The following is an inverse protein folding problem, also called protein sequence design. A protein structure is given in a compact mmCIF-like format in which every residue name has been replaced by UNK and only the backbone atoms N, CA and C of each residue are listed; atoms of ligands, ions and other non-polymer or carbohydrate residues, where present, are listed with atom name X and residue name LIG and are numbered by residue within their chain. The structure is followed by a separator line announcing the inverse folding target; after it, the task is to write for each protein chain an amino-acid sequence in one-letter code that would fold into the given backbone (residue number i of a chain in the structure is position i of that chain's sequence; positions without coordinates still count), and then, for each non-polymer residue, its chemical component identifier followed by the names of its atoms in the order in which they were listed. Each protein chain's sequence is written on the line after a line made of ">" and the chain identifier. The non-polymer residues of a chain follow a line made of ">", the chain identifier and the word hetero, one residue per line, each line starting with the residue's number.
data_IF_888258285573
#
_entry.id   IF_888258285573
#
_cell.length_a   1.000
_cell.length_b   1.000
_cell.length_c   1.000
_cell.angle_alpha   90.00
_cell.angle_beta   90.00
_cell.angle_gamma   90.00
#
_symmetry.space_group_name_H-M   'P 1'
#
loop_
_entity.id
_entity.type
_entity.pdbx_description
1 polymer ?
#
# COMPACT_ATOMS: atom_id res chain seq x y z
N UNK A 1 23.86 31.34 30.70
CA UNK A 1 23.30 30.11 31.29
C UNK A 1 22.22 29.46 31.03
N UNK A 2 21.47 30.67 29.99
CA UNK A 2 20.06 30.15 29.28
C UNK A 2 20.75 29.54 27.80
N UNK A 3 21.74 29.73 27.42
CA UNK A 3 22.33 29.41 26.12
C UNK A 3 22.76 28.21 26.07
N UNK A 4 23.67 27.64 27.13
CA UNK A 4 23.79 26.01 27.49
C UNK A 4 22.74 25.22 27.22
N UNK A 5 21.50 25.51 28.22
CA UNK A 5 20.69 24.28 28.48
C UNK A 5 19.32 24.48 26.63
N UNK A 6 20.21 25.32 26.17
CA UNK A 6 18.98 24.87 24.69
C UNK A 6 19.95 24.18 23.43
N UNK A 7 21.17 24.33 24.25
CA UNK A 7 22.59 23.18 22.95
C UNK A 7 22.28 22.17 23.37
N UNK A 8 21.60 22.48 24.79
CA UNK A 8 22.33 20.39 25.54
C UNK A 8 20.95 19.86 25.19
N UNK A 9 19.75 20.67 24.66
CA UNK A 9 18.41 19.94 24.33
C UNK A 9 18.10 19.60 23.08
N UNK A 10 18.87 20.65 21.99
CA UNK A 10 19.15 20.08 20.37
C UNK A 10 19.73 18.93 20.44
N UNK A 11 21.19 18.81 21.32
CA UNK A 11 22.30 17.75 21.42
C UNK A 11 21.24 16.39 21.64
N UNK A 12 20.51 16.44 22.76
CA UNK A 12 19.71 15.44 22.90
C UNK A 12 18.53 15.12 21.99
N UNK A 13 18.00 15.98 20.62
CA UNK A 13 17.29 15.73 19.85
C UNK A 13 18.01 15.01 18.91
N UNK A 14 19.23 15.38 18.58
CA UNK A 14 20.19 14.81 17.81
C UNK A 14 20.93 13.50 17.84
N UNK A 15 20.97 12.90 19.10
CA UNK A 15 21.45 11.75 19.51
C UNK A 15 20.22 11.12 20.47
N UNK A 16 18.93 11.49 19.81
CA UNK A 16 17.60 10.20 20.01
C UNK A 16 18.28 9.47 19.61
N UNK A 17 18.71 8.26 20.59
CA UNK A 17 19.04 7.25 19.57
C UNK A 17 18.07 6.19 18.49
N UNK A 18 19.02 6.17 17.17
CA UNK A 18 18.12 5.37 16.50
C UNK A 18 16.65 4.73 16.84
N UNK A 19 15.49 5.75 16.52
CA UNK A 19 14.46 5.21 17.07
C UNK A 19 14.14 3.89 16.94
N UNK A 20 14.30 3.09 17.47
CA UNK A 20 14.28 1.16 17.01
C UNK A 20 12.76 0.82 17.21
N UNK A 21 11.96 1.58 15.94
CA UNK A 21 10.89 1.26 15.72
C UNK A 21 10.70 -0.16 15.78
N UNK A 22 11.34 -0.91 15.60
CA UNK A 22 11.62 -2.52 15.28
C UNK A 22 11.49 -2.95 16.90
N UNK A 23 12.13 -2.50 17.64
CA UNK A 23 12.32 -2.71 19.14
C UNK A 23 11.03 -2.49 20.23
N UNK A 24 10.31 -1.42 19.44
CA UNK A 24 8.88 -1.28 19.93
C UNK A 24 7.92 -2.26 19.39
N UNK A 25 7.97 -3.09 18.44
CA UNK A 25 7.10 -4.04 17.88
C UNK A 25 5.53 -3.64 17.74
N UNK A 26 5.91 -3.00 17.42
CA UNK A 26 3.98 -1.58 17.64
C UNK A 26 3.32 -1.88 19.12
N UNK A 27 2.10 -2.24 18.93
CA UNK A 27 1.38 -2.35 20.21
C UNK A 27 0.95 -4.08 20.98
N UNK A 28 1.42 -4.82 20.17
CA UNK A 28 1.47 -6.30 20.52
C UNK A 28 2.65 -7.14 21.23
N UNK A 29 2.47 -7.69 21.53
CA UNK A 29 3.57 -8.45 22.56
C UNK A 29 3.91 -9.68 21.82
N UNK A 30 2.87 -10.27 21.40
CA UNK A 30 2.21 -11.74 20.74
C UNK A 30 2.62 -11.36 19.20
N UNK A 31 3.89 -11.39 18.58
CA UNK A 31 4.59 -11.03 17.26
C UNK A 31 5.04 -12.24 16.63
N UNK A 32 4.65 -12.63 15.55
CA UNK A 32 5.71 -13.25 14.73
C UNK A 32 6.23 -13.17 13.90
N UNK A 33 7.83 -13.67 14.31
CA UNK A 33 9.04 -13.14 13.71
C UNK A 33 9.09 -13.50 12.17
N UNK A 34 9.06 -12.60 11.67
CA UNK A 34 9.83 -13.01 9.78
C UNK A 34 11.11 -13.13 9.40
N UNK A 35 11.40 -14.34 8.37
CA UNK A 35 13.02 -14.59 8.31
C UNK A 35 12.83 -13.69 6.63
N UNK A 36 14.12 -12.94 7.06
CA UNK A 36 14.45 -12.39 5.55
C UNK A 36 14.97 -13.72 4.88
N UNK A 37 14.13 -13.94 3.56
CA UNK A 37 14.42 -14.94 2.62
C UNK A 37 15.34 -14.60 1.94
N UNK A 38 15.53 -12.94 1.01
CA UNK A 38 15.58 -12.76 -0.42
C UNK A 38 15.57 -11.03 -0.52
N UNK A 39 16.37 -10.30 -1.42
CA UNK A 39 16.48 -9.24 -1.66
C UNK A 39 16.63 -8.94 -3.21
N UNK A 40 16.22 -8.10 -3.63
CA UNK A 40 16.24 -7.59 -5.06
C UNK A 40 16.05 -6.57 -5.50
N UNK A 41 17.05 -5.78 -5.82
CA UNK A 41 16.90 -4.27 -6.43
C UNK A 41 16.41 -4.11 -7.90
N UNK A 42 15.05 -3.39 -7.37
CA UNK A 42 14.66 -3.04 -8.66
C UNK A 42 15.32 -1.93 -9.74
N UNK A 43 15.40 -2.40 -11.12
CA UNK A 43 15.72 -1.77 -12.06
C UNK A 43 14.59 -0.65 -12.79
N UNK A 44 14.38 0.30 -12.14
CA UNK A 44 13.40 1.30 -12.83
C UNK A 44 13.62 2.44 -13.87
N UNK A 45 12.82 2.65 -14.26
CA UNK A 45 13.40 4.01 -15.78
C UNK A 45 13.98 5.34 -14.62
N UNK A 46 13.26 5.40 -12.99
CA UNK A 46 13.32 6.41 -12.39
C UNK A 46 13.76 6.05 -11.08
N UNK A 47 14.00 7.09 -9.86
CA UNK A 47 14.11 7.05 -8.67
C UNK A 47 12.84 7.00 -8.03
N UNK A 48 11.96 6.91 -8.40
CA UNK A 48 10.59 7.09 -7.91
C UNK A 48 10.30 6.08 -6.64
N UNK A 49 10.05 6.38 -5.89
CA UNK A 49 9.33 5.04 -4.46
C UNK A 49 8.27 4.00 -5.07
N UNK A 50 8.59 2.80 -5.05
CA UNK A 50 7.56 2.26 -5.13
C UNK A 50 6.71 2.46 -4.43
N UNK A 51 5.27 2.48 -4.69
CA UNK A 51 4.46 3.12 -3.40
C UNK A 51 3.22 1.78 -3.68
N UNK A 52 3.27 1.25 -4.68
CA UNK A 52 1.58 -0.17 -5.24
C UNK A 52 2.81 -0.61 -5.58
N UNK A 53 2.29 -2.56 -5.13
CA UNK A 53 2.62 -3.33 -5.46
C UNK A 53 1.79 -4.61 -5.44
N UNK A 54 1.53 -5.47 -6.04
CA UNK A 54 0.52 -6.41 -6.39
C UNK A 54 0.74 -7.91 -7.30
N UNK A 55 0.21 -8.53 -6.72
CA UNK A 55 0.90 -10.35 -7.26
C UNK A 55 -0.59 -11.15 -7.68
N UNK A 56 -0.34 -10.79 -9.43
CA UNK A 56 -1.30 -12.14 -9.81
C UNK A 56 -1.35 -13.42 -10.22
N UNK A 57 -1.87 -14.04 -9.41
CA UNK A 57 -1.72 -15.73 -9.08
C UNK A 57 -1.54 -16.10 -11.00
N UNK A 58 -2.66 -15.57 -11.57
CA UNK A 58 -3.01 -16.07 -13.04
C UNK A 58 -2.25 -15.59 -13.94
N UNK A 59 -1.56 -14.34 -14.23
CA UNK A 59 -0.48 -13.99 -15.09
C UNK A 59 0.96 -14.55 -14.23
N UNK A 60 1.31 -15.06 -13.18
CA UNK A 60 2.29 -15.35 -12.57
C UNK A 60 2.76 -13.62 -12.93
N UNK A 61 2.72 -12.42 -12.19
CA UNK A 61 3.31 -10.95 -12.88
C UNK A 61 3.56 -10.28 -11.49
N UNK A 62 3.88 -8.98 -10.99
CA UNK A 62 4.06 -8.26 -10.38
C UNK A 62 3.64 -6.94 -10.74
N UNK A 63 2.84 -5.94 -10.08
CA UNK A 63 2.41 -4.98 -10.78
C UNK A 63 3.16 -4.33 -9.87
N UNK A 64 4.27 -3.35 -10.31
CA UNK A 64 4.76 -2.37 -9.58
C UNK A 64 4.07 -0.91 -9.78
N UNK A 65 3.72 0.09 -9.21
CA UNK A 65 3.61 0.91 -9.47
C UNK A 65 4.43 2.01 -8.50
N UNK A 66 4.69 3.47 -9.36
CA UNK A 66 6.01 4.48 -8.30
C UNK A 66 4.87 5.66 -7.90
N UNK A 67 5.36 6.46 -6.83
CA UNK A 67 4.85 7.72 -5.96
C UNK A 67 4.45 8.59 -7.53
N UNK A 68 4.89 8.42 -8.67
CA UNK A 68 4.80 9.50 -10.01
C UNK A 68 4.37 8.52 -11.10
N UNK A 69 2.98 7.79 -10.68
CA UNK A 69 2.38 7.30 -11.59
C UNK A 69 3.07 6.59 -12.47
N UNK A 70 3.78 5.96 -12.58
CA UNK A 70 4.87 4.67 -13.13
C UNK A 70 4.46 3.59 -13.08
N UNK A 71 3.86 2.64 -14.25
CA UNK A 71 3.08 1.48 -13.82
C UNK A 71 4.61 0.17 -14.81
N UNK A 72 4.81 -0.51 -13.64
CA UNK A 72 6.06 -1.70 -14.71
C UNK A 72 4.94 -2.82 -14.07
N UNK A 73 5.04 -4.03 -15.34
CA UNK A 73 4.90 -5.25 -15.25
C UNK A 73 5.96 -6.00 -14.84
N UNK A 74 6.37 -6.95 -14.07
CA UNK A 74 7.71 -7.83 -13.67
C UNK A 74 7.16 -9.32 -13.88
N UNK A 75 8.16 -10.08 -14.25
CA UNK A 75 7.41 -11.52 -13.82
C UNK A 75 7.94 -11.91 -12.64
N UNK A 76 7.68 -13.54 -12.15
CA UNK A 76 7.60 -13.71 -10.36
C UNK A 76 8.78 -13.36 -9.87
N UNK A 77 10.12 -13.18 -11.25
CA UNK A 77 11.31 -13.04 -10.39
C UNK A 77 11.96 -11.78 -10.34
N UNK A 78 10.95 -10.78 -10.32
CA UNK A 78 11.02 -9.42 -10.40
C UNK A 78 11.90 -8.63 -11.54
N UNK A 79 11.98 -9.53 -12.32
CA UNK A 79 12.65 -9.13 -13.89
C UNK A 79 11.49 -8.08 -14.36
N UNK A 80 12.00 -6.78 -14.94
CA UNK A 80 10.94 -5.92 -15.67
C UNK A 80 10.74 -6.88 -17.21
N UNK A 81 9.25 -6.69 -17.70
CA UNK A 81 8.73 -7.19 -18.67
C UNK A 81 8.55 -6.10 -19.34
N UNK A 82 7.65 -5.00 -18.67
CA UNK A 82 7.29 -3.79 -19.30
C UNK A 82 7.05 -2.87 -18.87
N UNK A 83 7.37 -1.92 -19.12
CA UNK A 83 6.87 -0.39 -18.27
C UNK A 83 5.92 0.37 -19.03
N UNK A 84 5.41 1.22 -18.18
CA UNK A 84 4.13 1.92 -19.10
C UNK A 84 4.30 3.38 -18.33
N UNK A 85 4.76 4.25 -19.15
CA UNK A 85 4.51 5.79 -18.85
C UNK A 85 3.13 6.13 -19.45
N UNK A 86 2.52 6.75 -17.93
CA UNK A 86 1.14 7.33 -18.63
C UNK A 86 1.06 8.36 -19.77
N UNK A 87 0.51 7.92 -20.67
CA UNK A 87 -0.18 9.37 -21.67
C UNK A 87 -1.06 10.08 -20.95
N UNK A 88 -0.70 11.06 -20.71
CA UNK A 88 -1.95 11.84 -19.65
C UNK A 88 -2.36 12.69 -20.65
N UNK A 89 -3.81 12.94 -21.26
CA UNK A 89 -4.46 13.67 -21.48
C UNK A 89 -4.51 15.02 -20.15
N UNK A 90 -4.25 16.56 -20.97
CA UNK A 90 -4.46 17.57 -19.60
C UNK A 90 -5.49 17.41 -18.84
N UNK A 91 -6.72 16.37 -18.81
CA UNK A 91 -7.89 16.78 -18.57
C UNK A 91 -8.07 15.44 -17.25
N UNK A 92 -6.99 14.84 -17.42
CA UNK A 92 -6.83 13.80 -15.92
C UNK A 92 -6.17 14.11 -15.13
N UNK A 93 -5.82 15.29 -14.93
CA UNK A 93 -4.58 16.02 -14.02
C UNK A 93 -5.35 16.17 -12.49
N UNK A 94 -6.31 15.09 -11.88
CA UNK A 94 -7.00 14.82 -10.33
C UNK A 94 -6.33 14.01 -9.74
N UNK A 95 -5.21 13.18 -10.79
CA UNK A 95 -4.71 12.05 -9.78
C UNK A 95 -3.33 12.74 -9.67
N UNK A 96 -2.95 13.01 -8.21
CA UNK A 96 -1.82 13.32 -7.13
C UNK A 96 -1.03 12.04 -7.21
N UNK A 97 -0.37 12.16 -6.01
CA UNK A 97 0.74 11.17 -5.54
C UNK A 97 0.19 9.96 -5.76
N UNK A 98 0.95 8.66 -6.05
CA UNK A 98 -0.29 7.37 -5.98
C UNK A 98 0.38 6.78 -4.41
N UNK A 99 -0.30 5.63 -3.80
CA UNK A 99 -0.66 5.00 -3.13
C UNK A 99 -0.79 3.79 -3.57
N UNK A 100 -1.03 3.08 -4.31
CA UNK A 100 -1.42 1.68 -4.46
C UNK A 100 -1.47 1.33 -5.49
N UNK A 101 -1.52 0.19 -5.98
CA UNK A 101 -1.76 -0.46 -7.36
C UNK A 101 -1.78 -2.17 -7.00
N UNK A 102 -3.18 -2.58 -8.12
CA UNK A 102 -3.47 -3.45 -7.65
C UNK A 102 -4.33 -3.92 -9.61
N UNK A 103 -4.29 -5.20 -9.04
CA UNK A 103 -5.06 -6.27 -10.37
C UNK A 103 -6.09 -6.05 -10.15
N UNK A 104 -7.21 -6.13 -11.36
CA UNK A 104 -8.35 -6.47 -11.35
C UNK A 104 -9.13 -6.70 -12.73
N UNK A 105 -9.79 -7.63 -12.71
CA UNK A 105 -10.03 -8.37 -13.54
C UNK A 105 -9.48 -7.71 -14.92
N UNK A 106 -8.27 -8.17 -15.07
CA UNK A 106 -7.34 -8.05 -16.61
C UNK A 106 -6.73 -6.30 -16.52
N UNK A 107 -7.53 -6.19 -15.58
CA UNK A 107 -7.04 -4.44 -16.02
C UNK A 107 -5.84 -3.95 -13.93
N UNK A 108 -5.47 -2.85 -14.96
CA UNK A 108 -4.45 -2.45 -13.56
C UNK A 108 -5.00 -1.40 -13.06
N UNK A 109 -5.04 -0.99 -11.85
CA UNK A 109 -5.57 -0.54 -11.03
C UNK A 109 -4.55 0.55 -10.32
N UNK A 110 -4.26 2.11 -10.49
CA UNK A 110 -3.81 3.03 -9.38
C UNK A 110 -4.84 3.53 -8.68
N UNK A 111 -3.78 3.78 -7.20
CA UNK A 111 -4.96 4.90 -6.65
C UNK A 111 -4.29 5.98 -6.04
N UNK A 112 -4.47 7.03 -5.84
CA UNK A 112 -4.04 8.23 -5.26
C UNK A 112 -4.50 8.70 -3.73
N UNK A 113 -3.57 9.15 -3.53
CA UNK A 113 -3.47 9.37 -1.98
C UNK A 113 -5.43 10.63 -1.78
N UNK A 114 -4.91 11.19 -2.84
CA UNK A 114 -6.10 12.14 -3.20
C UNK A 114 -8.08 12.16 -3.11
N UNK A 115 -7.78 10.20 -3.43
CA UNK A 115 -9.24 9.70 -4.05
C UNK A 115 -9.52 9.13 -5.16
N UNK A 116 -8.17 9.94 -6.36
CA UNK A 116 -8.75 9.66 -7.42
C UNK A 116 -8.11 8.05 -7.83
N UNK A 117 -8.71 7.13 -8.41
CA UNK A 117 -8.14 6.38 -9.47
C UNK A 117 -8.38 5.53 -10.21
N UNK A 118 -7.27 5.24 -11.16
CA UNK A 118 -7.71 4.41 -12.76
C UNK A 118 -7.39 3.20 -13.09
N UNK A 119 -8.27 2.78 -13.88
CA UNK A 119 -7.75 1.16 -14.77
C UNK A 119 -7.46 1.55 -15.97
N UNK A 120 -6.32 0.60 -16.08
CA UNK A 120 -5.43 0.43 -16.92
C UNK A 120 -5.83 -1.06 -17.54
N UNK A 121 -6.01 -1.25 -19.23
CA UNK A 121 -5.97 -2.32 -20.07
C UNK A 121 -4.81 -2.25 -20.74
N UNK A 122 -4.29 -3.25 -21.06
CA UNK A 122 -3.04 -3.90 -22.05
C UNK A 122 -3.44 -3.36 -23.27
N UNK A 123 -3.37 -2.30 -24.21
CA UNK A 123 -4.00 -2.37 -25.63
C UNK A 123 -2.91 -3.26 -26.69
N UNK A 124 -3.56 -4.37 -26.90
CA UNK A 124 -1.79 -4.75 -27.96
C UNK A 124 -2.53 -3.90 -29.16
N UNK A 125 -1.27 -3.10 -29.62
CA UNK A 125 -1.10 -2.58 -31.07
C UNK A 125 -1.52 -2.02 -31.57
N UNK A 126 -1.02 -0.98 -31.23
CA UNK A 126 -1.13 0.08 -32.31
C UNK A 126 -0.26 0.99 -33.15
N UNK A 127 1.25 0.80 -32.97
CA UNK A 127 2.35 0.84 -33.64
C UNK A 127 3.61 -0.27 -32.80
N UNK A 128 4.07 -0.74 -34.16
CA UNK A 128 4.85 -1.79 -34.00
C UNK A 128 6.12 -0.74 -33.29
N UNK A 129 6.44 0.07 -33.13
CA UNK A 129 7.43 1.26 -32.94
C UNK A 129 7.05 1.49 -31.08
N UNK A 130 6.70 0.94 -30.88
CA UNK A 130 5.88 1.35 -29.30
C UNK A 130 5.81 0.39 -28.29
N UNK A 131 6.84 -0.54 -28.62
CA UNK A 131 6.86 -1.52 -27.99
C UNK A 131 7.12 -1.61 -26.05
N UNK A 132 7.38 -0.46 -25.75
CA UNK A 132 7.68 0.53 -24.39
C UNK A 132 6.43 1.41 -23.30
N UNK A 133 5.34 1.57 -24.72
CA UNK A 133 4.29 2.66 -24.55
C UNK A 133 2.88 1.54 -23.64
N UNK A 134 2.65 2.03 -23.06
CA UNK A 134 2.08 2.76 -22.64
C UNK A 134 0.76 1.94 -22.17
N UNK A 135 -0.06 1.52 -21.41
CA UNK A 135 -1.28 1.43 -21.00
C UNK A 135 -1.99 2.51 -21.45
N UNK A 136 -3.10 2.37 -22.31
CA UNK A 136 -3.99 3.51 -22.49
C UNK A 136 -4.89 3.26 -21.70
N UNK A 137 -4.95 4.30 -21.32
CA UNK A 137 -6.35 4.63 -20.31
C UNK A 137 -7.66 4.08 -21.23
N UNK A 138 -8.51 3.15 -20.51
CA UNK A 138 -10.12 3.21 -21.27
C UNK A 138 -10.79 4.16 -20.68
N UNK A 139 -11.01 5.01 -21.36
CA UNK A 139 -12.12 5.94 -21.10
C UNK A 139 -13.18 5.45 -20.00
N UNK A 140 -13.73 4.46 -20.91
CA UNK A 140 -15.36 3.39 -19.81
C UNK A 140 -15.39 2.91 -18.72
N UNK A 141 -13.99 2.81 -18.58
CA UNK A 141 -13.41 2.50 -17.00
C UNK A 141 -12.52 3.43 -16.07
N UNK A 142 -12.83 4.08 -16.43
CA UNK A 142 -12.10 5.65 -15.80
C UNK A 142 -13.57 6.58 -15.16
N UNK A 143 -13.98 6.49 -16.54
CA UNK A 143 -15.55 7.19 -16.05
C UNK A 143 -16.74 6.83 -15.11
N UNK A 144 -16.76 5.38 -15.27
CA UNK A 144 -17.49 4.46 -14.58
C UNK A 144 -17.01 4.71 -13.23
N UNK A 145 -15.83 3.92 -12.75
CA UNK A 145 -15.30 3.89 -11.63
C UNK A 145 -15.00 5.01 -10.74
N UNK A 146 -13.90 5.81 -11.35
CA UNK A 146 -13.10 7.15 -10.83
C UNK A 146 -14.71 8.29 -10.29
N UNK A 147 -15.85 8.42 -11.04
CA UNK A 147 -16.65 9.35 -10.67
C UNK A 147 -17.67 8.88 -9.46
N UNK A 148 -17.87 7.81 -10.40
CA UNK A 148 -19.04 7.29 -8.73
C UNK A 148 -17.93 6.69 -7.83
N UNK A 149 -17.00 6.27 -7.52
CA UNK A 149 -16.07 6.37 -6.28
C UNK A 149 -15.95 7.48 -5.89
N UNK A 150 -15.49 8.14 -6.14
CA UNK A 150 -14.99 9.90 -5.93
C UNK A 150 -16.02 10.33 -5.21
N UNK A 151 -17.52 10.17 -5.74
CA UNK A 151 -18.49 11.03 -5.26
C UNK A 151 -19.27 10.45 -4.27
N UNK A 152 -18.81 9.01 -3.93
CA UNK A 152 -19.46 8.28 -3.05
C UNK A 152 -18.21 8.23 -2.02
N UNK A 153 -17.36 8.21 -1.81
CA UNK A 153 -16.32 8.56 -1.24
C UNK A 153 -16.23 9.86 -0.42
N UNK A 154 -16.95 10.74 -0.97
CA UNK A 154 -17.16 11.91 -0.61
C UNK A 154 -18.60 12.51 0.50
N UNK A 155 -19.30 11.40 -0.48
CA UNK A 155 -20.57 11.24 -0.16
C UNK A 155 -20.42 10.54 1.56
N UNK A 156 -19.74 9.52 1.32
CA UNK A 156 -20.06 8.70 2.71
C UNK A 156 -19.32 8.89 3.77
N UNK A 157 -17.99 9.46 3.48
CA UNK A 157 -16.53 9.51 4.33
C UNK A 157 -15.57 11.07 4.53
N UNK A 158 -16.82 12.30 4.48
CA UNK A 158 -16.92 13.74 3.88
C UNK A 158 -15.41 13.78 4.80
N UNK A 159 -15.01 13.53 6.33
CA UNK A 159 -13.88 13.53 7.08
C UNK A 159 -12.98 12.82 6.27
N UNK A 160 -12.57 11.92 5.61
CA UNK A 160 -11.50 10.82 5.48
C UNK A 160 -10.64 11.99 4.04
N UNK A 161 -9.98 12.28 4.26
CA UNK A 161 -8.76 13.08 3.37
C UNK A 161 -8.11 12.22 2.24
N UNK A 162 -7.29 11.18 2.85
CA UNK A 162 -6.13 10.45 2.52
C UNK A 162 -6.23 9.65 2.27
N UNK A 163 -6.32 8.70 1.15
CA UNK A 163 -5.63 6.91 1.02
C UNK A 163 -4.44 6.55 1.18
N UNK A 164 -4.08 6.23 1.81
CA UNK A 164 -3.12 5.10 2.37
C UNK A 164 -2.94 4.06 1.58
N UNK A 165 -3.60 3.21 1.27
CA UNK A 165 -3.40 1.66 0.26
C UNK A 165 -4.54 1.63 -0.06
N UNK A 166 -4.89 0.93 -1.33
CA UNK A 166 -5.72 -0.06 -1.63
C UNK A 166 -5.30 -1.79 -2.15
N UNK A 167 -6.52 -2.37 -2.23
CA UNK A 167 -6.24 -3.42 -2.89
C UNK A 167 -7.43 -4.19 -3.51
N UNK A 168 -7.64 -5.11 -4.31
CA UNK A 168 -8.86 -5.75 -4.49
C UNK A 168 -8.78 -7.11 -4.37
N UNK A 169 -9.92 -7.99 -4.12
CA UNK A 169 -10.43 -8.73 -3.39
C UNK A 169 -11.05 -9.69 -4.17
N UNK A 170 -10.60 -10.74 -5.05
CA UNK A 170 -11.59 -11.56 -6.09
C UNK A 170 -12.52 -12.58 -4.82
N UNK A 171 -11.99 -12.55 -3.94
CA UNK A 171 -12.91 -13.62 -2.53
C UNK A 171 -14.22 -12.79 -2.31
N UNK A 172 -13.73 -11.71 -2.18
CA UNK A 172 -14.88 -10.54 -1.56
C UNK A 172 -15.72 -10.09 -2.66
N UNK A 173 -15.28 -10.07 -3.89
CA UNK A 173 -15.79 -9.35 -4.67
C UNK A 173 -15.60 -7.79 -4.68
N UNK A 174 -14.59 -7.28 -3.79
CA UNK A 174 -14.47 -5.69 -3.25
C UNK A 174 -13.14 -5.15 -3.31
N UNK A 175 -13.26 -4.01 -3.40
CA UNK A 175 -12.30 -3.22 -2.91
C UNK A 175 -11.77 -2.67 -1.79
N UNK A 176 -10.69 -3.24 -0.59
CA UNK A 176 -10.38 -2.49 0.51
C UNK A 176 -9.61 -1.60 0.26
N UNK A 177 -10.01 -0.22 1.11
CA UNK A 177 -9.03 1.26 1.16
C UNK A 177 -8.69 0.87 2.84
N UNK A 178 -7.70 1.32 2.45
CA UNK A 178 -6.93 1.85 4.10
C UNK A 178 -7.01 3.64 3.84
N UNK A 179 -7.43 4.26 4.89
CA UNK A 179 -7.68 5.99 4.96
C UNK A 179 -7.42 6.57 6.17
N UNK A 180 -6.73 8.02 6.71
CA UNK A 180 -7.03 8.33 7.20
C UNK A 180 -7.97 9.82 7.05
N UNK A 181 -8.47 9.78 8.40
CA UNK A 181 -10.09 11.52 8.69
C UNK A 181 -8.80 12.41 8.51
N UNK A 182 -9.60 13.85 7.58
CA UNK A 182 -8.92 14.64 8.09
C UNK A 182 -8.32 15.18 9.71
N UNK A 183 -8.94 14.94 10.63
CA UNK A 183 -9.29 15.21 12.28
C UNK A 183 -7.46 14.11 12.26
N UNK A 184 -6.85 14.32 12.92
CA UNK A 184 -5.60 13.62 13.44
C UNK A 184 -6.05 13.13 14.88
N UNK A 185 -7.04 13.45 15.58
CA UNK A 185 -7.58 12.45 16.70
C UNK A 185 -8.33 11.37 16.25
N UNK A 186 -8.73 11.17 15.39
CA UNK A 186 -9.20 9.98 14.68
C UNK A 186 -8.40 8.73 14.02
N UNK A 187 -8.36 7.31 14.48
CA UNK A 187 -7.49 6.30 14.00
C UNK A 187 -7.74 6.12 12.42
N UNK A 188 -6.66 5.34 12.04
CA UNK A 188 -7.15 5.25 10.40
C UNK A 188 -8.37 4.04 10.00
N UNK A 189 -9.20 4.18 8.98
CA UNK A 189 -9.80 3.00 8.79
C UNK A 189 -9.90 2.51 7.82
N UNK A 190 -10.74 1.09 7.57
CA UNK A 190 -10.86 0.14 6.72
C UNK A 190 -12.04 0.64 5.69
N UNK A 191 -12.69 0.66 4.43
CA UNK A 191 -13.65 0.38 3.95
C UNK A 191 -13.22 -1.05 2.93
N UNK A 192 -14.65 -1.37 2.28
CA UNK A 192 -14.71 -2.10 1.51
C UNK A 192 -15.92 -1.71 0.54
N UNK A 193 -15.59 -1.29 -0.77
CA UNK A 193 -16.54 -1.42 -2.22
C UNK A 193 -16.77 -2.42 -2.72
N UNK A 194 -18.32 -2.45 -3.53
CA UNK A 194 -18.49 -3.55 -4.33
C UNK A 194 -17.88 -3.30 -5.09
N UNK A 195 -17.04 -4.24 -6.46
CA UNK A 195 -16.97 -4.26 -7.31
C UNK A 195 -17.46 -3.94 -8.68
N UNK A 196 -18.54 -5.03 -8.41
CA UNK A 196 -19.93 -4.48 -9.21
C UNK A 196 -20.34 -2.97 -10.12
N UNK A 197 -20.72 -2.13 -8.09
CA UNK A 197 -21.61 -1.17 -8.23
C UNK A 197 -20.56 -0.18 -7.89
N UNK A 198 -19.64 -0.42 -7.73
CA UNK A 198 -18.99 0.71 -6.48
C UNK A 198 -19.18 1.24 -4.89
N UNK A 199 -20.42 0.71 -4.70
CA UNK A 199 -21.32 0.59 -3.59
C UNK A 199 -20.45 0.46 -2.07
N UNK A 200 -20.64 1.22 -1.02
CA UNK A 200 -19.74 0.86 -0.36
C UNK A 200 -20.57 -0.33 0.37
N UNK A 201 -19.79 -1.01 1.26
CA UNK A 201 -19.99 -2.10 1.89
C UNK A 201 -19.66 -2.37 3.07
N UNK A 202 -19.03 -1.55 3.69
CA UNK A 202 -18.48 -1.60 5.59
C UNK A 202 -17.10 -0.93 4.88
N UNK A 203 -17.51 -0.12 6.28
CA UNK A 203 -16.36 1.15 7.39
C UNK A 203 -15.93 0.59 8.43
N UNK A 204 -15.02 0.42 8.71
CA UNK A 204 -14.72 0.13 10.49
C UNK A 204 -13.23 0.51 10.35
N UNK A 205 -12.89 0.57 12.15
CA UNK A 205 -11.83 1.06 12.74
C UNK A 205 -11.47 -0.71 12.70
N UNK A 206 -10.00 -1.21 12.69
CA UNK A 206 -9.77 -2.48 13.27
C UNK A 206 -9.64 -2.97 14.70
N UNK A 207 -9.91 -3.78 15.10
CA UNK A 207 -9.32 -3.73 16.52
C UNK A 207 -8.45 -5.09 16.68
N UNK A 208 -7.68 -4.93 18.02
CA UNK A 208 -6.82 -6.33 17.99
C UNK A 208 -7.85 -7.44 18.40
N UNK A 209 -7.47 -8.72 18.24
CA UNK A 209 -7.69 -9.61 18.76
C UNK A 209 -6.92 -9.93 20.15
N UNK A 210 -7.27 -10.14 21.02
CA UNK A 210 -7.23 -10.73 22.43
C UNK A 210 -5.83 -11.41 22.93
N UNK A 211 -5.45 -12.58 21.78
CA UNK A 211 -4.69 -13.43 21.83
C UNK A 211 -3.27 -12.68 21.23
N UNK A 212 -3.61 -11.78 20.77
CA UNK A 212 -2.13 -10.35 20.80
C UNK A 212 -1.32 -10.27 21.64
N UNK A 213 -1.74 -10.18 22.78
CA UNK A 213 -1.50 -9.69 23.53
C UNK A 213 -1.13 -7.75 23.89
N UNK A 214 -2.36 -7.48 23.79
CA UNK A 214 -2.05 -5.67 23.69
C UNK A 214 -1.11 -5.01 24.82
N UNK A 215 0.02 -4.17 24.57
CA UNK A 215 0.48 -3.65 25.60
C UNK A 215 0.21 -2.16 26.26
N UNK A 216 -0.01 -2.13 27.71
CA UNK A 216 -0.43 -1.11 28.56
C UNK A 216 -0.06 0.58 27.80
N UNK A 217 -1.40 1.03 27.45
CA UNK A 217 -1.34 2.66 26.74
C UNK A 217 -0.73 2.35 24.99
N UNK A 218 -0.83 1.08 24.44
CA UNK A 218 -1.06 1.19 23.02
C UNK A 218 -2.35 0.86 22.11
N UNK A 219 -2.02 1.81 20.95
CA UNK A 219 -3.52 0.87 20.32
C UNK A 219 -2.92 1.19 18.88
N UNK A 220 -4.35 0.41 17.89
CA UNK A 220 -4.46 0.69 16.67
C UNK A 220 -4.01 1.96 16.13
N UNK A 221 -3.91 2.77 16.50
CA UNK A 221 -3.45 3.95 16.10
C UNK A 221 -2.19 4.33 15.81
N UNK A 222 -1.08 4.10 17.25
CA UNK A 222 0.24 3.56 16.78
C UNK A 222 0.56 2.51 15.30
N UNK A 223 0.06 2.06 14.60
CA UNK A 223 0.16 1.89 13.49
C UNK A 223 0.09 2.88 12.33
N UNK A 224 1.00 2.83 11.45
CA UNK A 224 0.83 4.31 10.11
C UNK A 224 0.67 3.04 9.10
N UNK A 225 -0.39 3.13 8.29
CA UNK A 225 -0.31 2.09 7.18
C UNK A 225 0.29 2.75 5.97
N UNK A 226 1.06 2.20 5.15
CA UNK A 226 2.02 2.22 3.88
C UNK A 226 1.56 1.62 2.84
N UNK A 227 1.08 -0.01 2.94
CA UNK A 227 1.24 -0.63 1.79
C UNK A 227 -0.30 -1.39 2.34
N UNK A 228 -0.72 -2.19 1.37
CA UNK A 228 -2.11 -3.23 1.49
C UNK A 228 -1.88 -4.36 0.57
N UNK A 229 -2.17 -5.13 0.86
CA UNK A 229 -2.69 -6.35 -0.08
C UNK A 229 -3.66 -7.49 0.32
N UNK A 230 -4.11 -7.64 -0.37
CA UNK A 230 -5.73 -9.26 -0.33
C UNK A 230 -5.21 -10.47 -0.29
N UNK A 231 -5.13 -11.35 0.40
CA UNK A 231 -4.55 -12.73 0.54
C UNK A 231 -5.66 -13.15 0.42
N UNK A 232 -6.32 -13.88 -0.52
CA UNK A 232 -7.49 -15.05 -0.03
C UNK A 232 -8.61 -14.58 1.14
N UNK A 233 -8.94 -14.23 2.58
CA UNK A 233 -9.88 -14.12 2.97
C UNK A 233 -9.37 -13.05 3.98
N UNK A 234 -8.06 -12.30 3.91
CA UNK A 234 -7.38 -11.68 4.73
C UNK A 234 -6.84 -10.49 4.05
N UNK A 235 -7.35 -9.50 4.71
CA UNK A 235 -6.21 -8.10 4.52
C UNK A 235 -5.04 -7.90 5.06
N UNK A 236 -3.91 -8.18 4.11
CA UNK A 236 -2.98 -7.62 5.20
C UNK A 236 -2.19 -6.30 5.02
N UNK A 237 -2.07 -5.65 6.39
CA UNK A 237 -1.68 -4.00 6.01
C UNK A 237 -0.13 -4.03 6.53
N UNK A 238 0.39 -3.37 5.74
CA UNK A 238 2.26 -2.98 6.08
C UNK A 238 2.26 -1.90 7.23
N UNK A 239 2.81 -1.79 8.02
CA UNK A 239 3.09 -0.57 8.80
C UNK A 239 4.56 -0.68 8.71
N UNK A 240 5.14 0.64 7.99
CA UNK A 240 6.72 1.03 8.20
C UNK A 240 7.20 1.49 9.26
N UNK A 241 6.29 2.08 10.22
CA UNK A 241 6.75 2.61 11.78
C UNK A 241 6.86 1.19 12.61
N UNK A 242 6.63 0.11 12.13
CA UNK A 242 6.87 -0.91 13.45
C UNK A 242 7.34 -1.94 12.47
N UNK A 243 7.45 -1.89 10.99
CA UNK A 243 8.57 -3.25 10.35
C UNK A 243 7.37 -4.23 11.08
N UNK A 244 6.04 -4.22 10.52
CA UNK A 244 5.08 -4.85 10.84
C UNK A 244 4.25 -5.27 9.68
N UNK A 245 3.72 -6.56 9.61
CA UNK A 245 2.93 -6.27 8.55
C UNK A 245 1.44 -7.23 9.89
N UNK A 246 -0.14 -6.22 9.51
CA UNK A 246 -1.00 -6.76 10.74
C UNK A 246 -1.92 -7.80 9.54
N UNK A 247 -2.12 -8.48 10.12
CA UNK A 247 -3.04 -9.39 9.18
C UNK A 247 -4.58 -9.38 9.42
N UNK A 248 -5.81 -8.85 8.99
CA UNK A 248 -6.80 -8.60 9.10
C UNK A 248 -7.47 -9.80 9.18
N UNK A 249 -8.48 -10.29 9.94
CA UNK A 249 -9.77 -10.60 9.08
C UNK A 249 -10.82 -9.55 9.11
N UNK A 250 -11.36 -9.24 7.64
CA UNK A 250 -12.71 -8.33 7.78
C UNK A 250 -13.68 -8.50 8.58
N UNK A 251 -13.91 -9.81 8.13
CA UNK A 251 -15.60 -10.72 8.92
C UNK A 251 -15.51 -9.84 10.52
N UNK A 252 -14.69 -10.20 11.13
CA UNK A 252 -14.65 -9.90 12.30
C UNK A 252 -14.05 -8.28 12.61
N UNK A 253 -13.46 -7.96 12.00
CA UNK A 253 -12.81 -6.37 11.94
C UNK A 253 -11.51 -6.86 12.80
N UNK A 254 -10.64 -8.00 12.83
CA UNK A 254 -9.55 -7.92 14.04
C UNK A 254 -8.42 -7.65 13.51
N UNK A 255 -7.75 -7.16 13.66
CA UNK A 255 -6.26 -8.08 13.86
C UNK A 255 -6.12 -9.47 13.92
N UNK A 256 -5.99 -10.36 13.76
CA UNK A 256 -5.75 -11.78 14.02
C UNK A 256 -4.23 -12.20 14.15
N UNK A 257 -3.51 -11.54 13.48
CA UNK A 257 -1.65 -12.02 13.80
C UNK A 257 -1.06 -10.80 13.13
N UNK A 258 0.36 -10.59 13.63
CA UNK A 258 0.60 -9.59 13.30
C UNK A 258 2.40 -10.12 13.38
N UNK A 259 2.91 -9.65 11.84
CA UNK A 259 4.05 -10.08 11.79
C UNK A 259 5.16 -8.96 12.19
N UNK A 260 6.22 -9.08 12.33
CA UNK A 260 7.77 -8.04 12.29
C UNK A 260 8.68 -8.58 12.18
N UNK A 261 9.13 -7.63 10.80
CA UNK A 261 10.57 -8.16 9.93
C UNK A 261 11.45 -7.06 10.02
N UNK A 262 12.65 -7.37 9.66
CA UNK A 262 14.09 -6.55 9.78
C UNK A 262 14.33 -5.84 8.41
N UNK A 263 15.05 -5.01 8.23
CA UNK A 263 15.79 -4.68 7.26
C UNK A 263 15.11 -3.73 6.09
N UNK A 264 13.95 -3.71 5.92
CA UNK A 264 13.41 -2.81 4.92
C UNK A 264 12.87 -1.71 5.83
N UNK A 265 14.02 -0.66 6.26
CA UNK A 265 13.49 0.37 7.00
C UNK A 265 12.71 1.30 6.25
N UNK A 266 12.35 1.61 4.94
CA UNK A 266 11.60 2.81 4.37
C UNK A 266 10.20 1.70 3.11
N UNK A 267 10.00 0.79 4.03
CA UNK A 267 8.79 0.18 3.40
C UNK A 267 7.14 0.99 2.64
N UNK A 268 7.13 0.62 1.82
CA UNK A 268 5.80 1.56 1.10
C UNK A 268 4.43 1.05 0.56
N UNK A 269 4.93 -0.65 -0.06
CA UNK A 269 4.08 -1.54 -0.41
C UNK A 269 4.21 -3.02 -0.01
N UNK A 270 3.24 -3.35 -0.46
CA UNK A 270 3.17 -5.13 0.35
C UNK A 270 2.83 -5.94 -1.08
N UNK A 271 3.00 -6.99 -1.24
CA UNK A 271 2.59 -8.10 -1.69
C UNK A 271 2.82 -9.53 -1.37
N UNK A 272 2.00 -10.50 -1.45
CA UNK A 272 1.75 -11.97 -1.16
C UNK A 272 2.17 -12.84 -2.35
N UNK A 273 2.92 -13.60 -2.36
CA UNK A 273 3.14 -14.61 -3.41
C UNK A 273 3.52 -16.04 -2.55
N UNK A 274 2.94 -17.26 -2.85
CA UNK A 274 3.10 -18.10 -2.11
C UNK A 274 3.00 -18.31 -0.77
N UNK A 275 2.46 -17.85 -0.18
CA UNK A 275 2.62 -17.67 1.62
C UNK A 275 4.00 -16.86 2.05
N UNK A 276 4.85 -15.84 0.80
CA UNK A 276 5.83 -15.00 1.01
C UNK A 276 5.42 -13.29 0.49
N UNK A 277 5.97 -12.70 1.89
CA UNK A 277 5.70 -11.37 2.00
C UNK A 277 6.75 -10.51 0.91
N UNK A 278 6.08 -9.84 -0.14
CA UNK A 278 7.25 -8.98 -0.98
C UNK A 278 6.79 -7.56 -0.16
N UNK A 279 7.55 -7.11 0.39
CA UNK A 279 7.92 -5.73 0.59
C UNK A 279 8.50 -5.37 -0.11
N UNK A 280 8.36 -3.47 -0.54
CA UNK A 280 8.60 -2.69 -1.61
C UNK A 280 9.40 -1.55 -0.71
N UNK A 281 10.58 -1.35 -0.15
CA UNK A 281 11.40 -0.26 0.48
C UNK A 281 12.47 0.33 -0.57
N UNK A 282 12.10 1.36 -0.25
CA UNK A 282 13.39 2.43 -0.56
C UNK A 282 14.79 2.70 0.18
N UNK A 283 15.59 2.08 -0.14
CA UNK A 283 16.93 1.81 0.66
C UNK A 283 18.06 2.49 0.06
N UNK A 284 18.55 3.88 0.27
CA UNK A 284 19.76 4.55 0.23
C UNK A 284 19.29 5.38 -1.50
N UNK A 285 17.77 5.38 -1.60
CA UNK A 285 17.48 6.20 -2.94
C UNK A 285 17.56 5.15 -3.79
N UNK A 286 17.33 3.59 -3.61
CA UNK A 286 17.16 2.70 -4.44
C UNK A 286 15.93 1.53 -3.91
N UNK A 287 15.32 1.52 -4.91
CA UNK A 287 14.16 0.42 -4.39
C UNK A 287 14.52 -1.15 -4.62
N UNK A 288 14.08 -1.59 -3.25
CA UNK A 288 14.48 -2.78 -3.58
C UNK A 288 13.00 -3.72 -2.73
N UNK A 289 13.14 -4.75 -3.40
CA UNK A 289 12.10 -5.69 -2.64
C UNK A 289 12.96 -6.94 -1.93
N UNK A 290 12.12 -6.42 -0.32
CA UNK A 290 12.67 -7.96 0.89
C UNK A 290 11.71 -9.18 0.76
N UNK A 291 12.18 -9.76 0.49
CA UNK A 291 11.42 -10.98 0.70
C UNK A 291 11.10 -11.55 2.00
N UNK A 292 10.45 -11.75 2.76
CA UNK A 292 10.19 -12.67 3.87
C UNK A 292 9.00 -13.58 3.85
N UNK A 293 9.42 -14.87 4.62
CA UNK A 293 8.97 -16.05 5.13
C UNK A 293 8.78 -16.44 6.65
N UNK A 294 7.60 -16.87 6.80
CA UNK A 294 7.77 -17.73 8.28
C UNK A 294 8.77 -18.51 8.78
#
# INVERSE_FOLDING_TARGET
>A
MKILNLIALCTCLAFGGEFDLNAANGAVTNLTPLKKAGQIELKLNNSNPVTGLDYDEESKSFLVGTLKFELYSMDENLNQIKSYLRSTPDWIIQMEDTVGASFFKGSLGLISYNKTYEFFKFMPDQSKDDANKAWRYLHDGYDKFSLDFKDRYYTVRAKQQYILSWDHSDFYGEFFIASVPDDIKQSWSISSFSDSDNLLSTEFIPSFDESLGIKEGREINDYYITGMDVNGEFVYLLSKQYSSILKLDPRSRKIVEVYGFEGASDAHALAIKEGKFYVASREDGVNKIFIFER
#
